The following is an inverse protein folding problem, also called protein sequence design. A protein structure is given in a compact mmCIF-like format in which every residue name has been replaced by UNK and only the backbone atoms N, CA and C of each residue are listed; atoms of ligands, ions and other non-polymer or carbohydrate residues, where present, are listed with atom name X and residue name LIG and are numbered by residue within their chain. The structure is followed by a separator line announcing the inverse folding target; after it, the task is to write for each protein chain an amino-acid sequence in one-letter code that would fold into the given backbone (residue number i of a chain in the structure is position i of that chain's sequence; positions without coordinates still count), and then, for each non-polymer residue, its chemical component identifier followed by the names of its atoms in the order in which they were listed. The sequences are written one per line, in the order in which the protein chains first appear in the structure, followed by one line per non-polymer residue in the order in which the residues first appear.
data_IF_988858701856
#
_entry.id   IF_988858701856
#
_cell.length_a   1.000
_cell.length_b   1.000
_cell.length_c   1.000
_cell.angle_alpha   90.00
_cell.angle_beta   90.00
_cell.angle_gamma   90.00
#
_symmetry.space_group_name_H-M   'P 1'
#
loop_
_entity.id
_entity.type
_entity.pdbx_description
1 polymer ?
#
# COMPACT_ATOMS: atom_id res chain seq x y z
N UNK A 1 0.58 48.10 53.62
CA UNK A 1 0.46 47.56 52.44
C UNK A 1 -0.47 47.15 51.94
N UNK A 2 -0.67 47.87 50.37
CA UNK A 2 -1.76 47.93 49.53
C UNK A 2 -2.28 46.44 49.43
N UNK A 3 -3.59 46.56 49.82
CA UNK A 3 -4.60 45.11 49.45
C UNK A 3 -4.40 45.03 47.46
N UNK A 4 -4.55 45.62 46.92
CA UNK A 4 -3.74 45.98 45.39
C UNK A 4 -2.83 45.07 45.34
N UNK A 5 -1.72 45.17 45.47
CA UNK A 5 -0.68 44.47 45.55
C UNK A 5 -0.48 43.22 45.62
N UNK A 6 -1.29 42.84 46.62
CA UNK A 6 -1.77 41.23 47.19
C UNK A 6 -2.69 40.51 46.16
N UNK A 7 -4.04 41.67 45.33
CA UNK A 7 -4.32 40.77 44.05
C UNK A 7 -3.69 40.96 43.05
N UNK A 8 -3.07 41.82 42.78
CA UNK A 8 -1.75 41.29 41.56
C UNK A 8 -1.02 40.17 41.78
N UNK A 9 -0.31 40.20 42.66
CA UNK A 9 0.44 38.74 43.22
C UNK A 9 -0.10 37.52 42.88
N UNK A 10 -2.05 37.51 43.53
CA UNK A 10 -3.12 36.11 43.28
C UNK A 10 -2.39 35.76 42.32
N UNK A 11 -2.92 37.22 41.06
CA UNK A 11 -3.77 36.69 39.78
C UNK A 11 -2.05 36.48 39.11
N UNK A 12 -0.98 37.17 39.07
CA UNK A 12 0.25 36.31 38.94
C UNK A 12 0.79 35.25 39.23
N UNK A 13 0.74 34.89 39.73
CA UNK A 13 0.55 33.33 40.57
C UNK A 13 -0.77 32.20 40.12
N UNK A 14 -1.46 32.69 39.74
CA UNK A 14 -2.48 31.86 38.96
C UNK A 14 -2.13 31.73 37.75
N UNK A 15 -1.80 32.89 36.99
CA UNK A 15 -1.61 32.69 35.44
C UNK A 15 -0.09 32.25 35.34
N UNK A 16 1.09 32.08 36.51
CA UNK A 16 1.93 31.29 36.41
C UNK A 16 2.16 30.24 36.61
N UNK A 17 0.81 29.84 37.27
CA UNK A 17 0.59 28.19 37.52
C UNK A 17 -0.32 27.30 36.38
N UNK A 18 -0.77 28.39 35.62
CA UNK A 18 -2.20 27.63 34.82
C UNK A 18 -1.03 27.50 33.65
N UNK A 19 0.09 28.92 33.38
CA UNK A 19 0.92 28.36 32.21
C UNK A 19 1.75 27.26 32.26
N UNK A 20 2.45 26.82 33.81
CA UNK A 20 2.90 26.26 34.22
C UNK A 20 2.45 24.39 34.00
N UNK A 21 0.99 24.97 34.50
CA UNK A 21 0.05 23.27 34.10
C UNK A 21 -0.30 23.11 32.49
N UNK A 22 -0.26 24.47 31.71
CA UNK A 22 -0.39 23.97 30.05
C UNK A 22 0.99 23.58 29.59
N UNK A 23 2.43 23.99 30.31
CA UNK A 23 3.42 23.63 29.50
C UNK A 23 3.89 21.81 29.73
N UNK A 24 2.99 21.55 30.66
CA UNK A 24 3.59 19.82 31.29
C UNK A 24 2.57 19.11 31.06
N UNK A 25 1.97 18.67 29.91
CA UNK A 25 1.09 18.09 30.10
C UNK A 25 1.26 16.78 28.83
N UNK A 26 2.46 16.30 29.22
CA UNK A 26 2.95 15.12 28.47
C UNK A 26 3.29 14.80 29.39
N UNK A 27 2.43 13.07 29.74
CA UNK A 27 3.09 12.14 30.51
C UNK A 27 4.59 11.60 30.27
N UNK A 28 5.87 11.23 31.18
CA UNK A 28 7.00 11.37 31.03
C UNK A 28 6.55 10.16 29.99
N UNK A 29 7.69 10.09 29.32
CA UNK A 29 8.14 8.83 28.58
C UNK A 29 8.19 7.19 29.24
N UNK A 30 7.79 6.13 28.66
CA UNK A 30 8.66 5.26 29.73
C UNK A 30 8.90 4.27 28.68
N UNK A 31 9.83 3.21 29.07
CA UNK A 31 10.65 2.31 27.85
C UNK A 31 10.02 0.56 28.50
N UNK A 32 10.35 -0.02 27.12
CA UNK A 32 10.18 -1.63 27.43
C UNK A 32 11.40 -2.12 26.70
N UNK A 33 12.32 -2.35 27.58
CA UNK A 33 13.40 -2.63 26.92
C UNK A 33 14.03 -4.25 27.09
N UNK A 34 14.24 -4.74 25.87
CA UNK A 34 14.55 -6.00 25.45
C UNK A 34 16.25 -6.47 24.62
N UNK A 35 16.54 -7.44 23.77
CA UNK A 35 17.75 -7.33 23.30
C UNK A 35 17.85 -6.81 21.69
N UNK A 36 16.79 -7.07 21.08
CA UNK A 36 16.46 -6.31 19.61
C UNK A 36 16.07 -5.18 19.70
N UNK A 37 15.12 -4.78 20.70
CA UNK A 37 13.98 -3.63 20.90
C UNK A 37 14.06 -3.09 21.90
N UNK A 38 13.83 -1.42 21.71
CA UNK A 38 13.55 -0.76 22.76
C UNK A 38 12.17 0.30 22.81
N UNK A 39 11.16 -0.34 23.00
CA UNK A 39 9.81 0.33 23.11
C UNK A 39 9.52 1.38 24.04
N UNK A 40 9.49 2.74 23.23
CA UNK A 40 9.05 3.82 24.31
C UNK A 40 7.92 4.25 24.58
N UNK A 41 7.01 4.88 25.19
CA UNK A 41 5.66 4.85 25.01
C UNK A 41 4.86 5.37 26.21
N UNK A 42 3.54 5.86 26.33
CA UNK A 42 3.15 6.48 27.53
C UNK A 42 2.44 5.49 28.51
N UNK A 43 2.44 6.09 29.67
CA UNK A 43 1.72 5.29 30.28
C UNK A 43 0.37 4.49 30.11
N UNK A 44 -0.40 5.69 29.19
CA UNK A 44 -1.47 4.58 28.66
C UNK A 44 -1.76 3.89 27.48
N UNK A 45 -0.13 3.56 27.06
CA UNK A 45 0.19 2.66 26.09
C UNK A 45 0.84 1.55 26.32
N UNK A 46 1.08 1.37 27.66
CA UNK A 46 1.34 0.21 28.46
C UNK A 46 1.26 -1.83 27.67
N UNK A 47 -0.18 -1.86 27.52
CA UNK A 47 -0.61 -2.90 26.68
C UNK A 47 -0.45 -2.80 25.59
N UNK A 48 -0.20 -1.82 24.89
CA UNK A 48 0.27 -1.77 23.23
C UNK A 48 1.93 -1.88 23.08
N UNK A 49 2.82 -1.46 23.95
CA UNK A 49 4.19 -1.28 24.45
C UNK A 49 4.54 -2.89 24.52
N UNK A 50 3.47 -3.28 25.31
CA UNK A 50 3.74 -4.99 25.54
C UNK A 50 3.28 -5.70 24.45
N UNK A 51 2.67 -5.47 23.51
CA UNK A 51 1.71 -6.21 22.37
C UNK A 51 2.76 -6.27 21.07
N UNK A 52 3.56 -4.24 20.60
CA UNK A 52 4.28 -4.40 19.56
C UNK A 52 5.71 -4.79 20.21
N UNK A 53 5.89 -4.83 21.11
CA UNK A 53 7.15 -5.68 21.63
C UNK A 53 7.30 -7.05 21.06
N UNK A 54 6.06 -8.00 21.98
CA UNK A 54 6.01 -9.26 21.04
C UNK A 54 6.09 -9.52 20.00
N UNK A 55 5.02 -8.87 18.74
CA UNK A 55 5.07 -8.88 17.51
C UNK A 55 6.43 -8.81 16.99
N UNK A 56 7.10 -7.76 17.46
CA UNK A 56 8.49 -7.76 16.86
C UNK A 56 9.53 -8.40 16.99
N UNK A 57 9.63 -8.95 18.49
CA UNK A 57 10.28 -9.73 18.85
C UNK A 57 10.27 -11.48 18.33
N UNK A 58 8.78 -11.76 18.14
CA UNK A 58 8.44 -12.81 17.35
C UNK A 58 9.36 -13.14 16.16
N UNK A 59 8.66 -12.15 15.19
CA UNK A 59 9.07 -11.84 13.97
C UNK A 59 10.39 -11.19 13.59
N UNK A 60 11.42 -11.03 14.16
CA UNK A 60 12.93 -10.44 14.10
C UNK A 60 13.53 -11.26 13.68
N UNK A 61 13.66 -12.95 14.07
CA UNK A 61 14.94 -13.59 13.46
C UNK A 61 14.00 -14.22 12.04
N UNK A 62 12.82 -14.14 11.89
CA UNK A 62 12.43 -14.37 10.09
C UNK A 62 12.73 -13.65 9.29
N UNK A 63 12.15 -12.17 9.56
CA UNK A 63 12.35 -11.32 8.89
C UNK A 63 14.11 -10.92 8.47
N UNK A 64 14.63 -10.93 9.54
CA UNK A 64 16.19 -10.88 9.91
C UNK A 64 17.03 -11.96 8.91
N UNK A 65 16.43 -12.89 8.90
CA UNK A 65 16.90 -14.19 8.46
C UNK A 65 16.98 -13.52 6.49
N UNK A 66 15.55 -12.92 5.80
CA UNK A 66 15.84 -12.59 4.91
C UNK A 66 16.70 -11.78 4.45
N UNK A 67 16.47 -10.58 5.26
CA UNK A 67 17.40 -9.23 5.14
C UNK A 67 19.07 -9.57 5.28
N UNK A 68 19.10 -10.25 6.12
CA UNK A 68 20.82 -10.35 6.65
C UNK A 68 21.42 -8.99 7.39
N UNK A 69 20.89 -8.61 8.39
CA UNK A 69 21.27 -7.47 8.91
C UNK A 69 22.14 -7.23 10.50
N UNK A 70 23.58 -6.90 10.07
CA UNK A 70 23.62 -6.55 11.22
C UNK A 70 23.74 -6.00 12.51
N UNK A 71 22.42 -6.66 13.32
CA UNK A 71 22.10 -5.19 14.16
C UNK A 71 22.95 -4.99 15.58
N UNK A 72 23.86 -4.17 15.54
CA UNK A 72 24.53 -3.90 17.08
C UNK A 72 23.85 -3.36 18.14
N UNK A 73 22.79 -2.61 18.12
CA UNK A 73 21.96 -1.84 19.07
C UNK A 73 20.73 -2.30 18.82
N UNK A 74 19.62 -2.54 20.18
CA UNK A 74 18.07 -2.25 19.79
C UNK A 74 17.67 -1.36 19.24
N UNK A 75 16.65 -1.84 18.47
CA UNK A 75 16.08 -1.24 17.62
C UNK A 75 14.98 -0.14 18.23
N UNK A 76 15.04 1.42 18.30
CA UNK A 76 13.85 1.88 18.95
C UNK A 76 12.85 2.06 18.28
N UNK A 77 11.54 1.71 19.29
CA UNK A 77 10.38 2.04 18.64
C UNK A 77 9.52 2.87 19.23
N UNK A 78 8.66 3.88 18.86
CA UNK A 78 8.28 4.92 20.00
C UNK A 78 6.67 5.00 19.36
N UNK A 79 6.00 4.72 20.32
CA UNK A 79 4.52 5.09 20.30
C UNK A 79 4.18 6.39 20.80
N UNK A 80 3.63 6.81 19.30
CA UNK A 80 3.10 8.15 19.18
C UNK A 80 1.62 8.31 19.61
N UNK A 81 1.41 9.11 20.95
CA UNK A 81 0.25 8.97 21.59
C UNK A 81 -1.02 9.59 21.14
N UNK A 82 -0.09 10.79 19.93
CA UNK A 82 -1.63 11.89 19.74
C UNK A 82 -0.84 11.95 18.11
N UNK A 83 -1.99 11.73 17.05
CA UNK A 83 -1.34 13.03 15.66
C UNK A 83 -0.25 13.67 15.74
N UNK A 84 -0.45 14.54 16.65
CA UNK A 84 0.14 15.96 16.81
C UNK A 84 1.80 15.39 17.11
N UNK A 85 1.47 14.43 18.06
CA UNK A 85 3.21 13.49 18.82
C UNK A 85 3.62 12.55 17.66
N UNK A 86 2.95 12.29 16.71
CA UNK A 86 3.16 11.32 15.39
C UNK A 86 4.17 12.61 14.44
N UNK A 87 3.43 13.70 14.38
CA UNK A 87 3.66 14.57 13.31
C UNK A 87 5.07 15.33 13.72
N UNK A 88 5.46 15.88 14.82
CA UNK A 88 6.42 15.98 15.74
C UNK A 88 7.70 15.01 15.92
N UNK A 89 7.24 13.81 16.08
CA UNK A 89 7.90 13.03 15.90
C UNK A 89 8.94 12.84 14.80
N UNK A 90 8.15 13.16 13.62
CA UNK A 90 8.32 12.82 12.10
C UNK A 90 8.76 14.28 11.50
N UNK A 91 8.70 15.43 12.54
CA UNK A 91 9.09 16.26 11.26
C UNK A 91 8.55 16.92 10.43
N UNK A 92 7.02 16.48 10.90
CA UNK A 92 5.62 16.32 9.19
C UNK A 92 6.66 16.16 7.89
N UNK A 93 7.69 15.29 8.00
CA UNK A 93 8.23 14.89 6.90
C UNK A 93 7.22 13.88 6.19
N UNK A 94 6.67 13.16 6.57
CA UNK A 94 5.58 11.80 6.03
C UNK A 94 3.91 12.17 6.06
N UNK A 95 3.65 11.77 4.89
CA UNK A 95 2.40 11.97 4.19
C UNK A 95 1.09 11.72 6.11
N UNK A 96 0.30 12.45 5.61
CA UNK A 96 -0.72 11.67 7.10
C UNK A 96 -1.93 10.64 7.09
N UNK A 97 -1.51 9.85 6.06
CA UNK A 97 -1.89 8.57 5.74
C UNK A 97 -1.31 7.74 6.41
N UNK A 98 0.26 7.94 6.42
CA UNK A 98 1.25 6.42 7.45
C UNK A 98 1.07 6.15 8.54
N UNK A 99 0.57 5.41 9.07
CA UNK A 99 0.32 4.77 9.94
C UNK A 99 1.56 3.84 11.04
N UNK A 100 2.26 4.16 10.53
CA UNK A 100 3.78 3.64 11.13
C UNK A 100 5.02 4.53 9.80
N UNK A 101 6.05 4.99 10.64
CA UNK A 101 7.32 5.08 9.78
C UNK A 101 8.48 4.53 10.53
N UNK A 102 9.54 3.96 9.54
CA UNK A 102 11.07 3.82 9.45
C UNK A 102 11.95 5.02 9.28
N UNK A 103 12.52 5.20 10.21
CA UNK A 103 13.95 6.17 10.27
C UNK A 103 15.16 5.63 9.91
N UNK A 104 15.65 4.65 9.32
CA UNK A 104 16.73 3.57 9.34
C UNK A 104 18.45 3.83 10.14
N UNK A 105 17.85 5.20 9.31
CA UNK A 105 19.57 5.91 9.94
C UNK A 105 19.64 6.35 11.15
N UNK A 106 18.33 6.58 11.56
CA UNK A 106 18.26 6.28 13.71
C UNK A 106 18.23 5.29 13.88
N UNK A 107 17.86 3.45 13.29
CA UNK A 107 17.63 2.79 14.14
C UNK A 107 15.89 3.02 14.32
N UNK A 108 15.32 3.61 14.28
CA UNK A 108 14.17 4.04 14.22
C UNK A 108 12.82 3.16 13.71
N UNK A 109 11.69 3.34 14.36
CA UNK A 109 10.41 2.99 14.48
C UNK A 109 9.65 4.14 14.64
N UNK A 110 8.83 4.74 14.05
CA UNK A 110 7.86 5.48 14.75
C UNK A 110 6.39 5.39 14.52
N UNK A 111 5.48 4.35 15.14
CA UNK A 111 4.17 4.26 15.39
C UNK A 111 3.02 5.10 15.73
N UNK A 112 1.99 5.33 15.45
CA UNK A 112 0.85 5.83 15.97
C UNK A 112 0.36 4.73 17.14
N UNK A 113 -0.12 5.51 18.08
CA UNK A 113 -1.05 4.47 19.24
C UNK A 113 -1.89 3.74 18.91
N UNK A 114 -1.89 2.07 18.86
CA UNK A 114 -3.11 1.61 18.05
C UNK A 114 -4.89 1.84 18.95
N UNK A 115 -4.55 2.57 20.26
CA UNK A 115 -5.68 2.90 20.86
C UNK A 115 -6.83 3.70 20.13
N UNK A 116 -6.07 4.21 19.27
CA UNK A 116 -6.99 4.75 17.95
C UNK A 116 -7.79 4.31 16.82
N UNK A 117 -7.78 2.94 16.87
CA UNK A 117 -8.26 2.07 15.70
C UNK A 117 -7.01 0.92 15.05
N UNK A 118 -6.97 0.19 14.93
CA UNK A 118 -6.12 -1.23 14.81
C UNK A 118 -6.54 -2.77 14.78
N UNK A 119 -7.01 -3.72 13.96
CA UNK A 119 -6.74 -4.76 14.44
C UNK A 119 -5.44 -5.04 14.75
N UNK A 120 -5.36 -6.92 15.14
CA UNK A 120 -3.81 -7.21 15.72
C UNK A 120 -3.13 -7.27 14.40
N UNK A 121 -3.85 -8.17 13.25
CA UNK A 121 -2.99 -8.20 12.34
C UNK A 121 -2.37 -7.57 11.49
N UNK A 122 -3.50 -6.15 11.27
CA UNK A 122 -3.15 -5.01 10.21
C UNK A 122 -1.61 -4.33 11.34
N UNK A 123 -1.84 -4.10 12.50
CA UNK A 123 -0.74 -4.17 13.21
C UNK A 123 0.44 -4.68 12.96
N UNK A 124 0.54 -6.04 13.33
CA UNK A 124 1.65 -6.74 13.03
C UNK A 124 2.54 -6.83 11.55
N UNK A 125 1.47 -6.81 10.34
CA UNK A 125 2.13 -6.29 9.04
C UNK A 125 2.51 -4.83 8.78
N UNK A 126 1.81 -3.45 9.27
CA UNK A 126 2.80 -2.94 9.39
C UNK A 126 3.81 -2.22 9.84
N UNK A 127 3.85 -2.88 11.32
CA UNK A 127 5.34 -3.60 12.09
C UNK A 127 5.93 -3.77 11.39
N UNK A 128 6.12 -4.98 10.89
CA UNK A 128 7.08 -5.68 10.29
C UNK A 128 7.78 -5.22 8.60
N UNK A 129 6.73 -4.60 8.23
CA UNK A 129 7.31 -3.90 7.05
C UNK A 129 8.17 -2.74 7.35
N UNK A 130 7.51 -1.93 8.44
CA UNK A 130 8.35 -0.76 8.66
C UNK A 130 10.18 -1.53 9.64
N UNK A 131 10.29 -2.55 10.26
CA UNK A 131 11.22 -3.20 10.60
C UNK A 131 12.08 -3.59 9.12
N UNK A 132 11.49 -4.12 8.25
CA UNK A 132 11.69 -4.29 6.82
C UNK A 132 12.70 -3.02 6.30
N UNK A 133 12.42 -1.70 6.43
CA UNK A 133 13.12 -1.08 6.40
C UNK A 133 14.40 -0.36 7.05
N UNK A 134 14.18 -0.69 8.15
CA UNK A 134 15.29 -0.39 9.49
C UNK A 134 16.43 -1.54 9.02
N UNK A 135 16.50 -2.20 8.67
CA UNK A 135 16.51 -4.03 8.72
C UNK A 135 17.66 -3.67 6.75
N UNK A 136 16.63 -3.08 6.03
CA UNK A 136 17.72 -3.13 5.00
C UNK A 136 18.43 -1.55 4.99
N UNK A 137 18.04 -0.69 5.40
CA UNK A 137 19.10 0.66 6.07
C UNK A 137 20.51 0.15 6.67
N UNK A 138 20.43 -0.39 7.81
CA UNK A 138 21.56 -1.58 8.41
C UNK A 138 22.18 -2.21 7.47
N UNK A 139 21.69 -3.01 6.69
CA UNK A 139 22.12 -4.28 5.89
C UNK A 139 22.98 -3.70 4.53
N UNK A 140 22.16 -2.20 3.64
CA UNK A 140 22.79 -1.88 3.45
C UNK A 140 23.92 -0.28 3.69
N UNK A 141 24.63 -0.31 4.43
CA UNK A 141 24.97 0.52 5.46
C UNK A 141 24.36 2.08 5.06
N UNK A 142 22.98 2.62 5.22
CA UNK A 142 22.59 3.65 4.93
C UNK A 142 22.46 4.01 3.57
N UNK A 143 22.66 3.14 2.34
CA UNK A 143 23.08 3.36 1.33
C UNK A 143 21.85 3.57 0.51
N UNK A 144 21.28 4.80 -0.37
CA UNK A 144 19.75 5.20 -0.34
C UNK A 144 19.39 4.36 -1.45
N UNK A 145 18.26 3.32 -1.37
CA UNK A 145 17.38 3.00 -1.98
C UNK A 145 16.73 3.22 -3.31
N UNK A 146 16.17 3.39 -4.38
CA UNK A 146 14.98 3.06 -5.30
C UNK A 146 13.92 3.06 -4.35
N UNK A 147 12.77 3.80 -4.49
CA UNK A 147 11.50 3.38 -3.93
C UNK A 147 10.83 2.15 -4.05
N UNK A 148 11.25 1.77 -5.02
CA UNK A 148 10.19 0.47 -6.08
C UNK A 148 10.87 -0.23 -5.05
N UNK A 149 12.20 -0.84 -5.07
CA UNK A 149 12.94 -1.74 -4.01
C UNK A 149 12.36 -1.68 -3.07
N UNK A 150 12.93 -0.77 -1.99
CA UNK A 150 12.49 -0.36 -0.31
C UNK A 150 11.62 -0.62 -0.59
N UNK A 151 10.30 -0.05 -0.50
CA UNK A 151 8.34 -0.68 -0.60
C UNK A 151 8.35 -1.98 -1.27
N UNK A 152 9.02 -2.34 -2.21
CA UNK A 152 8.59 -3.98 -2.78
C UNK A 152 9.22 -4.96 -1.65
N UNK A 153 10.49 -4.49 -1.50
CA UNK A 153 10.99 -5.30 -0.12
C UNK A 153 10.45 -5.57 0.70
N UNK A 154 9.61 -4.24 1.12
CA UNK A 154 8.96 -3.95 2.69
C UNK A 154 7.50 -4.83 2.65
N UNK A 155 6.77 -5.16 1.71
CA UNK A 155 5.52 -5.76 1.48
C UNK A 155 5.94 -7.08 0.80
N UNK A 156 7.00 -7.06 0.24
CA UNK A 156 7.49 -9.02 0.36
C UNK A 156 7.60 -9.71 1.86
N UNK A 157 8.59 -9.08 2.61
CA UNK A 157 8.96 -9.78 3.53
C UNK A 157 8.01 -9.41 4.61
N UNK A 158 6.85 -8.63 4.65
CA UNK A 158 6.02 -8.46 5.33
C UNK A 158 4.94 -9.46 5.78
N UNK A 159 4.65 -9.78 4.34
CA UNK A 159 3.27 -10.63 3.83
C UNK A 159 1.77 -9.75 3.40
N UNK A 160 2.30 -8.14 2.98
CA UNK A 160 0.82 -7.60 3.12
C UNK A 160 0.20 -7.59 2.16
N UNK A 161 -1.10 -8.69 2.23
CA UNK A 161 -1.73 -9.41 1.08
C UNK A 161 -2.61 -8.24 0.48
N UNK A 162 -2.59 -6.65 0.51
CA UNK A 162 -3.32 -5.86 0.17
C UNK A 162 -2.83 -5.45 -1.09
N UNK A 163 -0.94 -5.76 -1.44
CA UNK A 163 -0.71 -5.53 -2.32
C UNK A 163 -0.46 -6.72 -3.58
N UNK A 164 -0.45 -8.13 -2.75
CA UNK A 164 -0.31 -9.08 -3.28
C UNK A 164 -1.17 -9.83 -4.08
N UNK A 165 -2.39 -9.37 -4.00
CA UNK A 165 -3.43 -9.90 -4.53
C UNK A 165 -4.66 -8.95 -5.71
N UNK A 166 -3.75 -7.70 -5.63
CA UNK A 166 -4.42 -6.56 -6.07
C UNK A 166 -5.06 -6.61 -7.64
N UNK A 167 -5.86 -6.14 -7.59
CA UNK A 167 -6.35 -6.25 -9.49
C UNK A 167 -5.52 -4.72 -10.62
N UNK A 168 -4.98 -4.15 -9.96
CA UNK A 168 -4.45 -2.51 -10.36
C UNK A 168 -3.25 -3.02 -11.37
N UNK A 169 -2.51 -3.86 -10.93
CA UNK A 169 -1.46 -4.12 -11.61
C UNK A 169 -1.89 -5.06 -12.89
N UNK A 170 -2.54 -5.92 -13.15
CA UNK A 170 -3.17 -6.33 -13.90
C UNK A 170 -4.16 -5.81 -14.78
N UNK A 171 -5.18 -5.05 -14.15
CA UNK A 171 -5.02 -3.87 -14.82
C UNK A 171 -4.30 -3.31 -16.03
N UNK A 172 -3.39 -2.72 -15.12
CA UNK A 172 -2.24 -1.76 -15.90
C UNK A 172 -1.49 -2.58 -17.19
N UNK A 173 -1.47 -3.97 -16.36
CA UNK A 173 -0.59 -4.92 -17.99
C UNK A 173 -1.50 -4.49 -19.69
N UNK A 174 -3.23 -5.31 -18.98
CA UNK A 174 -4.03 -4.83 -20.05
C UNK A 174 -3.91 -4.14 -20.90
N UNK A 175 -3.81 -2.73 -20.22
CA UNK A 175 -3.95 -1.29 -20.44
C UNK A 175 -2.56 -0.45 -20.88
N UNK A 176 -1.72 -1.48 -21.35
CA UNK A 176 -0.15 -0.53 -21.28
C UNK A 176 -0.10 0.56 -20.59
N UNK A 177 -0.04 0.70 -19.32
CA UNK A 177 -0.36 1.54 -18.44
C UNK A 177 0.70 0.90 -16.84
N UNK A 178 1.64 0.06 -17.26
CA UNK A 178 2.66 -0.22 -16.26
C UNK A 178 3.82 0.95 -16.32
N UNK A 179 4.19 1.02 -14.74
CA UNK A 179 5.11 2.09 -14.97
C UNK A 179 6.62 2.14 -15.12
N UNK A 180 7.09 2.73 -15.46
CA UNK A 180 8.52 2.50 -15.34
C UNK A 180 9.04 2.62 -14.21
N UNK A 181 10.28 1.83 -13.40
CA UNK A 181 10.66 1.38 -12.06
C UNK A 181 11.20 2.91 -11.62
N UNK A 182 11.48 3.64 -12.48
CA UNK A 182 11.97 4.64 -12.09
C UNK A 182 10.77 6.00 -12.08
N UNK A 183 9.97 6.03 -12.79
CA UNK A 183 8.18 6.60 -12.25
C UNK A 183 7.56 6.25 -11.19
N UNK A 184 8.10 5.24 -10.71
CA UNK A 184 7.57 4.22 -9.45
C UNK A 184 8.17 5.51 -7.94
N UNK A 185 9.23 5.81 -8.20
CA UNK A 185 10.24 6.66 -7.21
C UNK A 185 9.74 7.66 -7.27
N UNK A 186 9.56 8.45 -8.68
CA UNK A 186 8.79 9.85 -8.02
C UNK A 186 6.94 9.38 -7.54
N UNK A 187 5.99 8.70 -7.95
CA UNK A 187 4.99 8.16 -7.83
C UNK A 187 4.30 8.10 -6.27
N UNK A 188 5.22 7.36 -5.46
CA UNK A 188 5.38 6.99 -4.24
C UNK A 188 5.65 8.80 -3.49
N UNK A 189 6.15 9.08 -4.12
CA UNK A 189 6.78 11.18 -3.21
C UNK A 189 5.28 11.63 -3.78
N UNK A 190 4.96 11.75 -4.52
CA UNK A 190 3.71 12.93 -4.75
C UNK A 190 2.65 12.75 -5.11
N UNK A 191 1.81 11.15 -5.18
CA UNK A 191 0.44 10.84 -6.15
C UNK A 191 0.08 9.52 -5.48
N UNK A 192 -1.00 10.26 -4.88
CA UNK A 192 -1.82 9.00 -3.60
C UNK A 192 -2.70 8.21 -4.57
N UNK A 193 -3.24 8.45 -5.39
CA UNK A 193 -4.32 7.57 -6.72
C UNK A 193 -3.45 7.00 -7.07
N UNK A 194 -2.44 7.31 -7.55
CA UNK A 194 -1.50 5.78 -8.38
C UNK A 194 -0.65 5.21 -7.30
N UNK A 195 -0.37 5.29 -5.78
CA UNK A 195 0.27 4.71 -5.49
C UNK A 195 -0.17 3.08 -5.02
N UNK A 196 -1.35 2.71 -5.12
CA UNK A 196 -1.62 0.78 -5.01
C UNK A 196 -1.06 0.59 -6.43
N UNK A 197 -1.18 0.88 -7.64
CA UNK A 197 -0.79 0.48 -8.29
C UNK A 197 1.25 0.32 -8.16
N UNK A 198 1.61 1.72 -7.77
CA UNK A 198 3.22 1.79 -7.88
C UNK A 198 3.91 0.74 -6.54
N UNK A 199 2.50 0.32 -5.14
CA UNK A 199 3.26 -0.71 -4.58
C UNK A 199 3.00 -1.76 -4.84
N UNK A 200 1.66 -2.72 -5.82
CA UNK A 200 1.81 -3.51 -6.14
C UNK A 200 2.99 -4.06 -7.44
N UNK A 201 2.93 -3.22 -8.34
CA UNK A 201 4.18 -3.08 -9.09
C UNK A 201 5.57 -3.74 -8.43
N UNK A 202 5.82 -2.45 -7.17
CA UNK A 202 7.53 -2.71 -6.49
C UNK A 202 7.22 -4.08 -5.79
N UNK A 203 6.43 -4.74 -5.63
CA UNK A 203 5.81 -6.09 -4.92
C UNK A 203 6.24 -7.62 -6.20
N UNK A 204 5.67 -7.00 -7.13
CA UNK A 204 5.32 -7.76 -7.92
C UNK A 204 6.92 -7.66 -8.86
N UNK A 205 7.90 -6.95 -8.70
CA UNK A 205 9.16 -6.51 -8.88
C UNK A 205 9.99 -7.52 -7.98
N UNK A 206 10.10 -7.56 -6.32
CA UNK A 206 10.59 -8.41 -6.27
C UNK A 206 10.60 -9.72 -5.92
N UNK A 207 8.74 -9.90 -5.88
CA UNK A 207 8.64 -11.45 -6.74
C UNK A 207 9.49 -11.90 -7.73
N UNK A 208 9.15 -11.44 -8.98
CA UNK A 208 9.84 -11.81 -9.92
C UNK A 208 11.35 -12.07 -10.08
N UNK A 209 12.25 -11.02 -8.96
CA UNK A 209 13.49 -11.37 -8.26
C UNK A 209 13.98 -12.58 -7.59
N UNK A 210 12.90 -12.81 -6.88
CA UNK A 210 12.81 -14.49 -6.19
C UNK A 210 12.91 -15.49 -6.90
N UNK A 211 11.68 -15.19 -8.13
CA UNK A 211 11.21 -16.45 -8.49
C UNK A 211 12.43 -16.50 -9.82
N UNK A 212 12.90 -15.51 -10.14
CA UNK A 212 13.80 -15.84 -11.73
C UNK A 212 15.13 -16.36 -11.04
N UNK A 213 15.59 -15.80 -9.82
CA UNK A 213 17.20 -15.40 -9.75
C UNK A 213 17.30 -16.43 -8.25
N UNK A 214 16.41 -16.61 -7.10
CA UNK A 214 16.43 -17.64 -6.21
C UNK A 214 16.15 -16.35 -5.18
N UNK A 215 15.59 -16.91 -3.84
CA UNK A 215 15.58 -16.22 -2.30
C UNK A 215 17.04 -15.85 -1.97
N UNK A 216 17.99 -16.54 -2.38
CA UNK A 216 18.96 -15.38 -1.82
C UNK A 216 19.70 -14.60 -2.51
N UNK A 217 18.82 -14.03 -3.85
CA UNK A 217 19.70 -12.92 -4.66
C UNK A 217 19.07 -11.63 -3.82
N UNK A 218 18.28 -11.43 -3.19
CA UNK A 218 17.74 -10.70 -2.20
C UNK A 218 18.82 -9.71 -1.06
N UNK A 219 19.78 -10.89 -0.51
CA UNK A 219 20.58 -10.44 0.89
C UNK A 219 21.74 -10.45 0.49
N UNK A 220 22.25 -11.10 -0.94
CA UNK A 220 23.27 -10.78 -2.37
C UNK A 220 23.42 -9.15 -2.71
N UNK A 221 22.01 -8.89 -3.36
CA UNK A 221 22.10 -7.82 -3.63
C UNK A 221 22.17 -6.66 -2.50
N UNK A 222 21.81 -6.30 -0.74
CA UNK A 222 21.82 -5.47 -0.18
C UNK A 222 23.56 -5.44 0.42
N UNK A 223 24.08 -6.74 0.48
CA UNK A 223 25.36 -6.66 0.65
C UNK A 223 26.50 -5.81 -0.49
N UNK A 224 25.86 -6.44 -1.59
CA UNK A 224 27.05 -5.46 -2.67
C UNK A 224 26.33 -4.18 -2.78
N UNK A 225 25.18 -3.77 -2.33
CA UNK A 225 25.19 -2.34 -2.58
C UNK A 225 25.80 -1.16 -1.10
N UNK A 226 25.88 -2.22 0.26
CA UNK A 226 26.68 -2.05 1.22
C UNK A 226 28.39 -1.84 0.39
N UNK A 227 28.15 -2.74 -0.01
CA UNK A 227 29.95 -3.02 -0.14
C UNK A 227 30.38 -1.17 -1.59
N UNK A 228 29.98 -1.43 -2.70
CA UNK A 228 30.13 -0.45 -2.99
C UNK A 228 29.29 1.07 -2.67
N UNK A 229 28.53 1.05 -1.58
CA UNK A 229 27.75 2.42 -2.00
C UNK A 229 26.61 2.50 -2.82
N UNK A 230 26.32 2.32 -3.44
CA UNK A 230 25.72 2.23 -5.13
C UNK A 230 24.61 0.90 -5.32
N UNK A 231 23.47 1.38 -5.32
CA UNK A 231 22.91 0.66 -5.70
C UNK A 231 22.44 -0.29 -7.06
N UNK A 232 22.74 0.95 -8.18
CA UNK A 232 22.90 0.61 -9.33
C UNK A 232 24.21 -0.37 -9.49
N UNK A 233 25.46 -0.46 -9.05
CA UNK A 233 26.71 -0.98 -8.95
C UNK A 233 26.40 -2.40 -8.24
N UNK A 234 26.05 -2.40 -7.03
CA UNK A 234 25.34 -3.60 -6.51
C UNK A 234 24.45 -4.05 -7.35
N UNK A 235 23.29 -3.57 -7.82
CA UNK A 235 22.29 -4.57 -9.02
C UNK A 235 23.27 -5.16 -9.78
N UNK A 236 23.96 -4.37 -10.70
CA UNK A 236 24.67 -5.17 -11.60
C UNK A 236 25.35 -6.20 -11.35
N UNK A 237 26.39 -5.79 -9.80
CA UNK A 237 26.94 -7.43 -9.91
C UNK A 237 26.45 -8.33 -9.04
N UNK A 238 25.05 -7.92 -8.97
CA UNK A 238 24.03 -9.28 -8.53
C UNK A 238 23.59 -10.14 -10.06
N UNK A 239 23.19 -9.13 -10.48
CA UNK A 239 22.31 -9.64 -11.69
C UNK A 239 22.93 -9.91 -13.12
N UNK A 240 24.21 -9.19 -13.10
CA UNK A 240 25.45 -9.35 -14.20
C UNK A 240 24.24 -8.07 -15.44
N UNK A 241 23.33 -7.33 -15.37
CA UNK A 241 22.93 -6.35 -16.02
C UNK A 241 22.46 -5.08 -15.14
N UNK A 242 21.94 -4.21 -16.07
CA UNK A 242 21.43 -3.18 -16.01
C UNK A 242 20.17 -3.22 -15.15
N UNK A 243 19.58 -2.04 -14.15
CA UNK A 243 18.10 -1.93 -14.25
C UNK A 243 17.10 -1.87 -15.29
N UNK A 244 17.88 -0.84 -16.39
CA UNK A 244 17.16 -1.02 -17.45
C UNK A 244 17.09 -2.29 -18.27
N UNK A 245 17.70 -3.31 -18.39
CA UNK A 245 17.63 -4.32 -19.15
C UNK A 245 16.51 -5.10 -18.72
N UNK A 246 17.07 -4.74 -17.01
CA UNK A 246 15.74 -5.51 -16.17
C UNK A 246 14.47 -5.54 -16.30
N UNK A 247 14.52 -3.92 -16.19
CA UNK A 247 12.90 -3.60 -16.65
C UNK A 247 12.17 -4.68 -17.71
N UNK A 248 12.97 -4.12 -19.02
CA UNK A 248 12.35 -5.20 -20.29
C UNK A 248 11.89 -6.56 -19.99
N UNK A 249 13.10 -7.32 -19.39
CA UNK A 249 12.64 -8.30 -19.13
C UNK A 249 11.46 -8.68 -17.73
N UNK A 250 11.37 -7.82 -17.12
CA UNK A 250 10.36 -7.88 -16.25
C UNK A 250 9.09 -7.57 -16.44
N UNK A 251 8.76 -6.29 -17.69
CA UNK A 251 7.96 -6.23 -18.43
C UNK A 251 7.32 -7.57 -19.29
N UNK A 252 8.22 -8.47 -20.02
CA UNK A 252 7.76 -9.68 -20.53
C UNK A 252 6.81 -10.34 -19.87
N UNK A 253 7.91 -10.63 -18.35
CA UNK A 253 7.18 -11.56 -17.40
C UNK A 253 5.84 -10.86 -17.14
N UNK A 254 5.49 -9.73 -16.81
CA UNK A 254 4.06 -8.92 -16.37
C UNK A 254 3.19 -9.14 -17.75
N UNK A 255 3.55 -9.05 -18.71
CA UNK A 255 2.69 -9.36 -19.78
C UNK A 255 2.21 -11.30 -20.00
N UNK A 256 3.31 -11.81 -20.04
CA UNK A 256 2.81 -13.66 -19.93
C UNK A 256 2.01 -13.55 -18.30
N UNK A 257 2.13 -12.83 -17.48
CA UNK A 257 1.73 -13.65 -16.14
C UNK A 257 0.33 -13.19 -15.88
N UNK A 258 0.12 -12.16 -16.81
CA UNK A 258 -1.22 -11.40 -16.80
C UNK A 258 -1.74 -11.27 -18.11
N UNK A 259 -1.58 -12.10 -18.98
CA UNK A 259 -1.99 -12.27 -20.20
C UNK A 259 -3.74 -12.08 -20.21
N UNK A 260 -4.49 -13.34 -19.52
CA UNK A 260 -5.65 -13.19 -19.42
C UNK A 260 -6.48 -12.49 -18.19
N UNK A 261 -5.64 -11.45 -17.63
CA UNK A 261 -6.25 -10.65 -17.16
C UNK A 261 -7.62 -10.24 -17.16
N UNK A 262 -8.10 -9.93 -18.61
CA UNK A 262 -8.85 -9.64 -19.37
C UNK A 262 -10.43 -10.39 -19.19
N UNK A 263 -9.99 -11.41 -18.26
CA UNK A 263 -11.28 -12.34 -18.47
C UNK A 263 -11.31 -12.12 -16.80
N UNK A 264 -10.55 -11.51 -15.95
CA UNK A 264 -10.99 -11.02 -14.55
C UNK A 264 -12.11 -10.33 -14.43
N UNK A 265 -12.20 -9.20 -15.36
CA UNK A 265 -13.38 -8.40 -15.49
C UNK A 265 -14.90 -8.79 -15.64
N UNK A 266 -15.02 -9.78 -15.46
CA UNK A 266 -16.05 -10.41 -15.29
C UNK A 266 -17.62 -9.81 -15.13
N UNK A 267 -17.78 -8.38 -14.47
CA UNK A 267 -18.89 -7.62 -14.45
C UNK A 267 -18.87 -7.11 -16.38
N UNK A 268 -17.70 -6.90 -16.88
CA UNK A 268 -17.56 -5.95 -17.91
C UNK A 268 -18.12 -7.08 -18.98
N UNK A 269 -17.90 -8.59 -18.75
CA UNK A 269 -18.46 -9.49 -19.60
C UNK A 269 -19.64 -10.03 -19.50
N UNK A 270 -20.44 -9.60 -17.95
CA UNK A 270 -21.73 -9.57 -17.70
C UNK A 270 -22.58 -9.03 -18.44
N UNK A 271 -22.04 -7.41 -18.54
CA UNK A 271 -22.72 -6.74 -19.70
C UNK A 271 -22.68 -6.47 -20.41
N UNK A 272 -21.66 -6.91 -21.71
CA UNK A 272 -21.23 -7.56 -22.89
C UNK A 272 -22.41 -8.42 -23.19
N UNK A 273 -22.67 -9.91 -22.58
CA UNK A 273 -23.56 -10.91 -22.45
C UNK A 273 -24.89 -10.60 -22.21
N UNK A 274 -26.02 -9.74 -21.23
CA UNK A 274 -26.99 -8.44 -21.09
C UNK A 274 -26.90 -8.09 -22.50
N UNK A 275 -26.18 -7.03 -23.20
CA UNK A 275 -26.48 -6.10 -24.38
C UNK A 275 -26.87 -6.79 -25.75
N UNK A 276 -25.49 -8.62 -25.68
CA UNK A 276 -25.93 -9.34 -26.36
C UNK A 276 -27.25 -9.91 -26.86
N UNK A 277 -27.89 -10.27 -25.47
CA UNK A 277 -29.13 -11.22 -25.36
C UNK A 277 -30.40 -9.96 -25.62
N UNK A 278 -29.45 -9.06 -25.44
CA UNK A 278 -30.92 -7.60 -25.45
C UNK A 278 -31.10 -7.55 -26.96
N UNK A 279 -29.98 -8.11 -27.80
CA UNK A 279 -30.11 -7.62 -29.06
C UNK A 279 -30.82 -8.98 -29.91
N UNK A 280 -30.29 -10.26 -29.34
CA UNK A 280 -30.91 -11.07 -29.75
C UNK A 280 -32.64 -11.14 -29.22
N UNK A 281 -32.82 -10.53 -28.35
CA UNK A 281 -34.56 -10.79 -28.03
C UNK A 281 -34.90 -9.24 -28.90
N UNK A 282 -34.51 -8.63 -29.03
CA UNK A 282 -35.05 -7.44 -30.53
C UNK A 282 -35.17 -8.41 -31.49
N UNK A 283 -33.52 -8.93 -31.98
CA UNK A 283 -33.78 -9.70 -33.20
C UNK A 283 -34.67 -11.06 -33.41
N UNK A 284 -35.13 -11.62 -32.43
CA UNK A 284 -36.22 -12.54 -32.22
C UNK A 284 -37.38 -12.39 -32.32
N UNK A 285 -37.66 -11.10 -31.39
CA UNK A 285 -39.07 -10.48 -31.50
C UNK A 285 -39.34 -9.36 -33.08
N UNK A 286 -38.50 -9.09 -33.36
CA UNK A 286 -38.56 -8.80 -34.93
C UNK A 286 -39.03 -9.33 -35.96
N UNK A 287 -38.03 -10.83 -35.88
CA UNK A 287 -38.25 -11.63 -36.97
C UNK A 287 -39.84 -12.34 -36.45
N UNK A 288 -39.99 -12.55 -35.16
CA UNK A 288 -41.67 -12.83 -35.29
C UNK A 288 -42.90 -12.13 -35.61
N UNK A 289 -42.20 -10.86 -35.46
CA UNK A 289 -43.72 -9.75 -35.44
C UNK A 289 -43.80 -9.55 -37.12
N UNK A 290 -42.59 -9.71 -38.18
CA UNK A 290 -42.37 -10.07 -39.22
C UNK A 290 -43.42 -11.10 -39.82
N UNK A 291 -43.15 -12.20 -39.48
CA UNK A 291 -43.69 -13.26 -39.52
C UNK A 291 -45.28 -13.40 -39.42
N UNK A 292 -45.88 -12.86 -38.38
CA UNK A 292 -47.32 -12.23 -37.92
C UNK A 292 -48.13 -11.45 -38.90
N UNK A 293 -46.77 -10.77 -39.37
CA UNK A 293 -47.57 -8.91 -40.06
C UNK A 293 -47.39 -9.80 -41.62
N UNK A 294 -46.84 -10.99 -41.92
CA UNK A 294 -47.22 -11.72 -43.74
C UNK A 294 -48.50 -12.57 -43.26
N UNK A 295 -48.60 -12.94 -41.78
CA UNK A 295 -49.89 -13.69 -42.14
C UNK A 295 -50.65 -12.93 -41.93
N UNK A 296 -50.93 -12.04 -41.48
CA UNK A 296 -52.18 -10.95 -41.07
C UNK A 296 -52.44 -10.30 -42.19
N UNK A 297 -51.33 -9.90 -43.37
CA UNK A 297 -51.40 -9.44 -44.65
C UNK A 297 -52.35 -10.79 -45.70
N UNK A 298 -51.56 -11.93 -45.54
CA UNK A 298 -52.93 -12.65 -46.15
C UNK A 298 -54.23 -13.05 -46.01
N UNK A 299 -54.35 -12.95 -44.30
CA UNK A 299 -55.67 -13.51 -43.67
C UNK A 299 -56.89 -11.68 -43.86
N UNK A 300 -56.35 -10.51 -44.56
CA UNK A 300 -57.07 -9.63 -44.87
C UNK A 300 -57.89 -10.53 -46.26
N UNK A 301 -59.63 -10.24 -45.51
CA UNK A 301 -60.11 -10.39 -46.59
C UNK A 301 -60.36 -9.57 -47.63
N UNK A 302 -60.22 -9.66 -49.18
CA UNK A 302 -60.51 -9.05 -50.32
C UNK A 302 -61.74 -8.54 -50.56
N UNK A 303 -61.87 -7.13 -49.45
CA UNK A 303 -63.10 -6.21 -49.67
C UNK A 303 -63.46 -5.55 -51.22
N UNK A 304 -63.43 -6.43 -52.01
CA UNK A 304 -63.96 -5.56 -53.48
C UNK A 304 -65.43 -5.14 -52.89
N UNK A 305 -65.39 -4.10 -53.38
CA UNK A 305 -66.73 -3.21 -53.62
C UNK A 305 -67.40 -4.29 -54.65
N UNK A 306 -68.82 -4.44 -53.95
CA UNK A 306 -69.74 -5.23 -54.70
C UNK A 306 -70.54 -4.06 -55.17
N UNK A 307 -70.46 -3.97 -56.26
CA UNK A 307 -71.18 -2.41 -56.88
C UNK A 307 -72.53 -2.63 -56.81
N UNK A 308 -73.25 -2.30 -55.80
CA UNK A 308 -75.09 -2.54 -56.31
C UNK A 308 -75.45 -1.73 -57.59
N UNK A 309 -75.21 -2.51 -58.47
CA UNK A 309 -76.78 -2.05 -59.41
C UNK A 309 -77.45 -3.54 -59.73
N UNK A 310 -78.61 -2.81 -59.56
CA UNK A 310 -80.21 -3.60 -60.70
C UNK A 310 -80.52 -4.78 -59.31
N UNK A 311 -81.42 -5.05 -59.26
CA UNK A 311 -82.84 -5.16 -59.89
C UNK A 311 -84.23 -4.49 -58.91
N UNK A 312 -85.15 -4.10 -59.40
CA UNK A 312 -86.56 -4.00 -59.38
C UNK A 312 -87.05 -5.06 -60.14
#
# INVERSE_FOLDING_TARGET
MNSFLRYLWLVLVLVLATTTALAQSQSPWKSLDGESFSILYQRKDSLNAQNIFNILSEDFFSINYEIKANVATPIQVFIAPTKSGFQHLTNSSIPHWGEAVAIPSQQKIIVKSPRWHRPSQQLRIILNHELVHVLAGIATGQTRLPRWFNEGLAIYVSGDLRYIDGKELPHAVANDQVLKLKEIDSVLSFHQLRANLAYQQSFATIQYIVEAYSHTSLPKLLNYIAEFKDFNRGFHKTFGFTITQFELEFRQYLEKKYQYSFLLDFESWLWALMLLLFFLAVGIKKYRNHKKLQQWENEQPNYDLEDYSDNW
#
